data_IF_750121548696
#
_entry.id   IF_750121548696
#
_cell.length_a   1.000
_cell.length_b   1.000
_cell.length_c   1.000
_cell.angle_alpha   90.00
_cell.angle_beta   90.00
_cell.angle_gamma   90.00
#
_symmetry.space_group_name_H-M   'P 1'
#
loop_
_entity.id
_entity.type
_entity.pdbx_description
1 polymer ?
2 non-polymer ?
3 non-polymer ?
4 non-polymer ?
5 water ?
#
# COMPACT_ATOMS: atom_id res chain seq x y z
N UNK A 4 -16.10 0.18 -8.71
CA UNK A 4 -14.75 0.74 -8.55
C UNK A 4 -14.60 2.08 -9.25
N UNK A 5 -15.72 2.66 -9.70
CA UNK A 5 -15.68 3.98 -10.33
C UNK A 5 -15.01 4.95 -9.38
N UNK A 6 -15.36 4.85 -8.11
CA UNK A 6 -14.83 5.74 -7.11
C UNK A 6 -13.29 5.64 -7.03
N UNK A 7 -12.74 4.42 -7.05
CA UNK A 7 -11.28 4.25 -6.96
C UNK A 7 -10.56 4.83 -8.18
N UNK A 8 -11.07 4.56 -9.36
CA UNK A 8 -10.50 5.13 -10.58
C UNK A 8 -10.50 6.65 -10.50
N UNK A 9 -11.63 7.21 -10.06
CA UNK A 9 -11.75 8.66 -9.98
C UNK A 9 -10.84 9.26 -8.89
N UNK A 10 -10.66 8.52 -7.80
CA UNK A 10 -9.69 8.91 -6.77
C UNK A 10 -8.30 9.07 -7.36
N UNK A 11 -7.85 8.09 -8.14
CA UNK A 11 -6.52 8.16 -8.69
C UNK A 11 -6.40 9.25 -9.76
N UNK A 12 -7.45 9.47 -10.54
CA UNK A 12 -7.40 10.53 -11.53
C UNK A 12 -7.28 11.90 -10.86
N UNK A 13 -8.03 12.10 -9.78
CA UNK A 13 -7.96 13.35 -9.03
C UNK A 13 -6.57 13.53 -8.41
N UNK A 14 -6.04 12.46 -7.83
CA UNK A 14 -4.70 12.52 -7.25
C UNK A 14 -3.63 12.85 -8.31
N UNK A 15 -3.69 12.21 -9.48
CA UNK A 15 -2.73 12.52 -10.54
C UNK A 15 -2.81 14.00 -10.94
N UNK A 16 -4.03 14.54 -10.99
CA UNK A 16 -4.22 15.94 -11.34
C UNK A 16 -3.55 16.87 -10.32
N UNK A 17 -3.55 16.44 -9.05
CA UNK A 17 -2.99 17.23 -7.95
C UNK A 17 -1.48 17.16 -7.83
N UNK A 18 -0.90 16.04 -8.26
CA UNK A 18 0.52 15.82 -8.07
C UNK A 18 1.35 16.53 -9.12
N UNK A 19 2.60 16.89 -8.78
CA UNK A 19 3.53 17.46 -9.77
C UNK A 19 3.74 16.56 -10.99
N UNK A 20 4.09 17.15 -12.12
CA UNK A 20 4.22 16.40 -13.40
C UNK A 20 5.21 15.22 -13.38
N UNK A 21 6.30 15.34 -12.62
CA UNK A 21 7.34 14.29 -12.56
C UNK A 21 7.05 13.26 -11.46
N UNK A 22 5.83 13.29 -10.92
CA UNK A 22 5.51 12.36 -9.84
C UNK A 22 5.56 10.91 -10.27
N UNK A 23 5.02 10.57 -11.44
CA UNK A 23 4.96 9.16 -11.83
C UNK A 23 6.33 8.57 -12.12
N UNK A 24 7.19 9.27 -12.90
CA UNK A 24 8.55 8.72 -13.06
C UNK A 24 9.27 8.46 -11.73
N UNK A 25 9.13 9.40 -10.79
CA UNK A 25 9.78 9.28 -9.49
C UNK A 25 9.16 8.16 -8.64
N UNK A 26 7.83 8.11 -8.59
CA UNK A 26 7.13 7.07 -7.85
C UNK A 26 7.46 5.70 -8.41
N UNK A 27 7.47 5.54 -9.74
CA UNK A 27 7.83 4.24 -10.32
C UNK A 27 9.22 3.82 -9.86
N UNK A 28 10.16 4.75 -9.95
CA UNK A 28 11.53 4.45 -9.64
C UNK A 28 11.65 4.01 -8.18
N UNK A 29 10.96 4.71 -7.29
CA UNK A 29 11.01 4.35 -5.87
C UNK A 29 10.35 2.99 -5.64
N UNK A 30 9.14 2.85 -6.14
CA UNK A 30 8.28 1.68 -5.90
C UNK A 30 8.97 0.40 -6.36
N UNK A 31 9.51 0.41 -7.58
CA UNK A 31 10.11 -0.81 -8.08
C UNK A 31 11.47 -1.11 -7.39
N UNK A 32 12.14 -0.09 -6.84
CA UNK A 32 13.33 -0.32 -6.03
C UNK A 32 12.96 -0.99 -4.70
N UNK A 33 11.90 -0.51 -4.05
CA UNK A 33 11.41 -1.12 -2.81
C UNK A 33 11.03 -2.58 -3.08
N UNK A 34 10.39 -2.84 -4.22
CA UNK A 34 10.02 -4.21 -4.59
C UNK A 34 11.26 -5.10 -4.64
N UNK A 35 12.40 -4.51 -5.02
CA UNK A 35 13.65 -5.24 -5.13
C UNK A 35 14.44 -5.23 -3.82
N UNK A 36 13.84 -4.72 -2.75
CA UNK A 36 14.45 -4.71 -1.43
C UNK A 36 15.48 -3.62 -1.20
N UNK A 37 15.49 -2.62 -2.06
CA UNK A 37 16.52 -1.60 -2.06
C UNK A 37 15.95 -0.26 -1.62
N UNK A 38 16.43 0.25 -0.49
CA UNK A 38 16.09 1.59 -0.06
C UNK A 38 16.59 2.60 -1.10
N UNK A 39 15.94 3.76 -1.15
CA UNK A 39 16.17 4.73 -2.20
C UNK A 39 16.69 6.03 -1.61
N UNK A 40 17.65 6.64 -2.29
CA UNK A 40 18.16 7.96 -1.92
C UNK A 40 17.88 8.96 -3.02
N UNK A 41 17.96 10.24 -2.68
CA UNK A 41 17.72 11.25 -3.69
C UNK A 41 18.79 11.22 -4.78
N UNK A 42 20.04 10.92 -4.44
CA UNK A 42 21.07 10.80 -5.46
C UNK A 42 20.71 9.70 -6.45
N UNK A 43 20.19 8.57 -5.98
CA UNK A 43 19.87 7.48 -6.88
C UNK A 43 18.73 7.91 -7.81
N UNK A 44 17.76 8.67 -7.27
CA UNK A 44 16.66 9.16 -8.09
C UNK A 44 17.15 10.14 -9.16
N UNK A 45 18.03 11.05 -8.76
CA UNK A 45 18.58 12.00 -9.69
C UNK A 45 19.32 11.27 -10.81
N UNK A 46 20.20 10.36 -10.43
CA UNK A 46 21.04 9.67 -11.40
C UNK A 46 20.18 8.82 -12.37
N UNK A 47 19.17 8.15 -11.83
CA UNK A 47 18.39 7.22 -12.63
C UNK A 47 17.34 7.91 -13.51
N UNK A 48 16.61 8.86 -12.93
CA UNK A 48 15.51 9.50 -13.67
C UNK A 48 16.01 10.57 -14.64
N UNK A 49 17.17 11.16 -14.35
CA UNK A 49 17.64 12.27 -15.17
C UNK A 49 16.92 13.58 -14.92
N UNK A 50 16.06 13.62 -13.91
CA UNK A 50 15.29 14.82 -13.58
C UNK A 50 16.19 15.81 -12.84
N UNK A 51 15.97 17.10 -13.07
CA UNK A 51 16.70 18.16 -12.39
C UNK A 51 16.68 17.94 -10.90
N UNK A 52 17.78 18.26 -10.23
CA UNK A 52 17.90 17.96 -8.80
C UNK A 52 16.90 18.76 -7.96
N UNK A 53 16.57 19.98 -8.36
CA UNK A 53 15.61 20.77 -7.60
C UNK A 53 14.21 20.19 -7.73
N UNK A 54 13.88 19.65 -8.90
CA UNK A 54 12.57 19.03 -9.10
C UNK A 54 12.47 17.72 -8.33
N UNK A 55 13.53 16.92 -8.34
CA UNK A 55 13.50 15.71 -7.53
C UNK A 55 13.25 16.06 -6.07
N UNK A 56 13.96 17.05 -5.57
CA UNK A 56 13.82 17.47 -4.19
C UNK A 56 12.38 17.90 -3.88
N UNK A 57 11.79 18.72 -4.75
CA UNK A 57 10.46 19.24 -4.46
C UNK A 57 9.38 18.18 -4.59
N UNK A 58 9.53 17.28 -5.56
CA UNK A 58 8.55 16.22 -5.72
C UNK A 58 8.64 15.24 -4.54
N UNK A 59 9.85 14.84 -4.17
CA UNK A 59 10.02 13.96 -3.02
C UNK A 59 9.43 14.59 -1.75
N UNK A 60 9.63 15.89 -1.55
CA UNK A 60 9.05 16.59 -0.40
C UNK A 60 7.53 16.45 -0.38
N UNK A 61 6.89 16.66 -1.52
CA UNK A 61 5.44 16.55 -1.61
C UNK A 61 4.98 15.12 -1.33
N UNK A 62 5.64 14.15 -1.95
CA UNK A 62 5.25 12.75 -1.76
C UNK A 62 5.40 12.34 -0.29
N UNK A 63 6.43 12.84 0.36
CA UNK A 63 6.64 12.54 1.77
C UNK A 63 5.59 13.24 2.67
N UNK A 64 5.21 14.46 2.33
CA UNK A 64 4.19 15.18 3.08
C UNK A 64 2.83 14.48 2.97
N UNK A 65 2.58 13.87 1.80
CA UNK A 65 1.35 13.11 1.57
C UNK A 65 1.47 11.69 2.11
N UNK A 66 2.63 11.35 2.66
CA UNK A 66 2.92 10.02 3.17
C UNK A 66 2.61 8.94 2.14
N UNK A 67 2.86 9.29 0.87
CA UNK A 67 2.85 8.34 -0.24
C UNK A 67 4.17 7.61 -0.38
N UNK A 68 5.20 8.17 0.25
CA UNK A 68 6.47 7.50 0.49
C UNK A 68 6.80 7.70 1.96
N UNK A 69 7.63 6.82 2.49
CA UNK A 69 8.07 6.87 3.88
C UNK A 69 9.57 6.91 3.92
N UNK A 70 10.10 7.83 4.73
CA UNK A 70 11.53 7.95 4.93
C UNK A 70 11.86 7.65 6.38
N UNK A 71 12.91 6.89 6.58
CA UNK A 71 13.41 6.66 7.93
C UNK A 71 14.03 7.93 8.49
N UNK A 72 14.44 7.89 9.75
CA UNK A 72 14.96 9.08 10.43
C UNK A 72 16.15 9.65 9.68
N UNK A 73 16.98 8.80 9.08
CA UNK A 73 18.15 9.26 8.31
C UNK A 73 17.78 9.69 6.88
N UNK A 74 16.47 9.69 6.59
CA UNK A 74 15.88 10.19 5.34
C UNK A 74 15.98 9.28 4.13
N UNK A 75 16.55 8.09 4.24
CA UNK A 75 16.44 7.16 3.13
C UNK A 75 14.99 6.73 2.97
N UNK A 76 14.58 6.53 1.72
CA UNK A 76 13.19 6.16 1.42
C UNK A 76 13.03 4.64 1.47
N UNK A 77 12.11 4.18 2.31
CA UNK A 77 11.98 2.75 2.60
C UNK A 77 10.59 2.20 2.32
N UNK A 78 9.67 3.05 1.87
CA UNK A 78 8.34 2.60 1.54
C UNK A 78 7.68 3.51 0.54
N UNK A 79 6.79 2.96 -0.28
CA UNK A 79 6.07 3.76 -1.26
C UNK A 79 4.78 3.05 -1.66
N UNK A 80 3.69 3.80 -1.70
CA UNK A 80 2.43 3.31 -2.28
C UNK A 80 1.99 1.99 -1.67
N UNK A 81 2.19 1.86 -0.36
CA UNK A 81 1.72 0.69 0.39
C UNK A 81 2.76 -0.39 0.63
N UNK A 82 3.88 -0.33 -0.09
CA UNK A 82 4.91 -1.35 -0.04
C UNK A 82 6.08 -0.83 0.81
N UNK A 83 6.63 -1.69 1.66
CA UNK A 83 7.64 -1.29 2.64
C UNK A 83 8.73 -2.33 2.81
N UNK A 84 9.98 -1.86 2.91
CA UNK A 84 11.03 -2.78 3.31
C UNK A 84 11.10 -2.90 4.82
N UNK A 85 10.60 -1.92 5.56
CA UNK A 85 10.64 -1.96 7.02
C UNK A 85 9.34 -2.55 7.59
N UNK A 86 9.42 -3.18 8.77
CA UNK A 86 8.28 -3.96 9.27
C UNK A 86 6.99 -3.19 9.52
N UNK A 87 5.90 -3.92 9.27
CA UNK A 87 4.57 -3.52 9.66
C UNK A 87 3.89 -4.80 10.17
N UNK A 88 2.65 -4.70 10.56
CA UNK A 88 1.87 -5.87 10.95
C UNK A 88 1.63 -6.81 9.76
N UNK A 89 1.70 -6.27 8.55
CA UNK A 89 1.30 -7.00 7.36
C UNK A 89 2.49 -7.46 6.57
N UNK A 90 2.89 -8.69 6.81
CA UNK A 90 4.07 -9.28 6.18
C UNK A 90 3.69 -9.92 4.87
N UNK A 91 4.44 -9.64 3.82
CA UNK A 91 4.17 -10.21 2.51
C UNK A 91 5.42 -10.81 1.91
N UNK A 92 5.33 -12.09 1.55
CA UNK A 92 6.42 -12.75 0.88
C UNK A 92 6.12 -12.73 -0.61
N UNK A 93 6.98 -12.07 -1.37
CA UNK A 93 6.70 -11.72 -2.75
C UNK A 93 8.02 -11.62 -3.51
N UNK A 94 8.13 -12.32 -4.65
CA UNK A 94 9.34 -12.25 -5.48
C UNK A 94 10.57 -12.75 -4.76
N UNK A 95 10.37 -13.73 -3.87
CA UNK A 95 11.48 -14.36 -3.18
C UNK A 95 11.99 -13.60 -1.96
N UNK A 96 11.32 -12.51 -1.58
CA UNK A 96 11.74 -11.75 -0.41
C UNK A 96 10.59 -11.40 0.51
N UNK A 97 10.95 -11.09 1.74
CA UNK A 97 10.00 -10.71 2.75
C UNK A 97 9.92 -9.19 2.81
N UNK A 98 8.77 -8.68 2.42
CA UNK A 98 8.47 -7.26 2.47
C UNK A 98 7.25 -7.05 3.36
N UNK A 99 6.78 -5.82 3.41
CA UNK A 99 5.66 -5.48 4.28
C UNK A 99 4.71 -4.55 3.56
N UNK A 100 3.47 -4.51 4.04
CA UNK A 100 2.47 -3.62 3.46
C UNK A 100 1.91 -2.68 4.50
N UNK A 101 1.51 -1.49 4.06
CA UNK A 101 1.00 -0.48 4.99
C UNK A 101 -0.37 -0.81 5.57
N UNK A 102 -1.17 -1.63 4.87
CA UNK A 102 -2.51 -1.98 5.35
C UNK A 102 -2.98 -3.27 4.67
N UNK A 103 -4.15 -3.72 5.11
CA UNK A 103 -4.75 -4.95 4.59
C UNK A 103 -5.00 -4.87 3.09
N UNK A 104 -5.52 -3.74 2.62
CA UNK A 104 -5.79 -3.63 1.19
C UNK A 104 -4.48 -3.76 0.40
N UNK A 105 -3.43 -3.09 0.86
CA UNK A 105 -2.14 -3.11 0.19
C UNK A 105 -1.62 -4.53 0.03
N UNK A 106 -1.83 -5.38 1.06
CA UNK A 106 -1.31 -6.76 0.97
C UNK A 106 -1.78 -7.47 -0.30
N UNK A 107 -3.01 -7.20 -0.71
CA UNK A 107 -3.61 -7.87 -1.85
C UNK A 107 -3.44 -7.06 -3.14
N UNK A 108 -3.67 -5.76 -3.07
CA UNK A 108 -3.52 -4.98 -4.28
C UNK A 108 -2.08 -4.99 -4.79
N UNK A 109 -1.10 -5.12 -3.90
CA UNK A 109 0.29 -5.19 -4.34
C UNK A 109 0.57 -6.49 -5.12
N UNK A 110 -0.11 -7.57 -4.77
CA UNK A 110 0.05 -8.82 -5.51
C UNK A 110 -0.32 -8.60 -6.97
N UNK A 111 -1.46 -7.96 -7.19
CA UNK A 111 -1.94 -7.66 -8.53
C UNK A 111 -1.03 -6.68 -9.22
N UNK A 112 -0.66 -5.60 -8.52
CA UNK A 112 0.14 -4.54 -9.15
C UNK A 112 1.53 -5.04 -9.55
N UNK A 113 2.12 -5.89 -8.72
CA UNK A 113 3.47 -6.39 -8.96
C UNK A 113 3.48 -7.69 -9.77
N UNK A 114 2.29 -8.17 -10.12
CA UNK A 114 2.13 -9.40 -10.90
C UNK A 114 2.88 -10.55 -10.26
N UNK A 115 2.53 -10.85 -9.01
CA UNK A 115 3.33 -11.75 -8.21
C UNK A 115 2.47 -12.51 -7.23
N UNK A 116 2.67 -13.82 -7.17
CA UNK A 116 2.08 -14.59 -6.08
C UNK A 116 2.56 -14.02 -4.74
N UNK A 117 1.72 -14.13 -3.71
CA UNK A 117 2.06 -13.59 -2.40
C UNK A 117 1.61 -14.53 -1.29
N UNK A 118 2.38 -14.56 -0.20
CA UNK A 118 1.94 -15.15 1.06
C UNK A 118 1.85 -13.98 2.01
N UNK A 119 0.70 -13.82 2.63
CA UNK A 119 0.40 -12.72 3.53
C UNK A 119 0.19 -13.25 4.94
N UNK A 120 0.82 -12.57 5.90
CA UNK A 120 0.55 -12.82 7.31
C UNK A 120 0.20 -11.50 7.97
N UNK A 121 -0.92 -11.50 8.68
CA UNK A 121 -1.40 -10.29 9.34
C UNK A 121 -2.13 -10.66 10.62
N UNK A 122 -2.92 -9.72 11.14
CA UNK A 122 -3.60 -9.88 12.42
C UNK A 122 -5.01 -9.33 12.32
N UNK A 123 -5.95 -9.97 13.01
CA UNK A 123 -7.28 -9.40 13.18
C UNK A 123 -7.17 -8.19 14.08
N UNK A 124 -7.67 -7.05 13.62
CA UNK A 124 -7.60 -5.81 14.39
C UNK A 124 -8.45 -5.88 15.66
N UNK A 125 -9.37 -6.83 15.73
CA UNK A 125 -10.15 -7.00 16.96
C UNK A 125 -9.53 -8.05 17.88
N UNK A 126 -9.43 -9.29 17.43
CA UNK A 126 -9.03 -10.36 18.33
C UNK A 126 -7.55 -10.54 18.51
N UNK A 127 -6.74 -9.99 17.60
CA UNK A 127 -5.32 -10.20 17.63
C UNK A 127 -4.85 -11.52 17.04
N UNK A 128 -5.78 -12.34 16.59
CA UNK A 128 -5.40 -13.65 16.07
C UNK A 128 -4.68 -13.52 14.72
N UNK A 129 -3.87 -14.53 14.36
CA UNK A 129 -3.17 -14.45 13.07
C UNK A 129 -4.11 -14.66 11.88
N UNK A 130 -3.82 -13.96 10.80
CA UNK A 130 -4.51 -14.09 9.52
C UNK A 130 -3.48 -14.49 8.47
N UNK A 131 -3.80 -15.51 7.68
CA UNK A 131 -2.94 -15.97 6.60
C UNK A 131 -3.75 -16.03 5.32
N UNK A 132 -3.22 -15.44 4.27
CA UNK A 132 -3.84 -15.42 2.96
C UNK A 132 -2.76 -15.70 1.94
N UNK A 133 -3.03 -16.56 0.96
CA UNK A 133 -2.11 -16.71 -0.16
C UNK A 133 -2.85 -16.51 -1.47
N UNK A 134 -2.09 -16.05 -2.45
CA UNK A 134 -2.61 -15.80 -3.79
C UNK A 134 -1.72 -16.53 -4.79
N UNK A 135 -2.35 -17.28 -5.68
CA UNK A 135 -1.64 -18.07 -6.69
C UNK A 135 -2.29 -17.79 -8.06
N UNK A 136 -1.52 -17.23 -8.98
CA UNK A 136 -2.04 -16.85 -10.31
C UNK A 136 -3.31 -16.03 -10.24
N UNK A 137 -3.34 -15.09 -9.32
CA UNK A 137 -4.45 -14.17 -9.19
C UNK A 137 -5.64 -14.68 -8.42
N UNK A 138 -5.58 -15.92 -7.96
CA UNK A 138 -6.70 -16.56 -7.27
C UNK A 138 -6.35 -16.74 -5.81
N UNK A 139 -7.30 -16.43 -4.94
CA UNK A 139 -7.12 -16.69 -3.52
C UNK A 139 -6.99 -18.20 -3.33
N UNK A 140 -5.97 -18.62 -2.60
CA UNK A 140 -5.76 -20.03 -2.28
C UNK A 140 -6.04 -20.21 -0.79
N UNK A 141 -5.06 -20.01 0.08
CA UNK A 141 -5.29 -20.15 1.52
C UNK A 141 -5.98 -18.89 2.02
N UNK A 142 -6.93 -19.04 2.93
CA UNK A 142 -7.43 -17.91 3.70
C UNK A 142 -7.86 -18.43 5.04
N UNK A 143 -7.13 -18.06 6.09
CA UNK A 143 -7.47 -18.47 7.44
C UNK A 143 -7.41 -17.27 8.35
N UNK A 144 -8.46 -17.03 9.13
CA UNK A 144 -9.75 -17.73 9.10
C UNK A 144 -10.47 -17.58 7.77
N UNK A 145 -11.31 -18.54 7.41
CA UNK A 145 -11.97 -18.50 6.11
C UNK A 145 -12.88 -17.29 5.96
N UNK A 146 -13.31 -16.72 7.09
CA UNK A 146 -14.23 -15.58 7.12
C UNK A 146 -13.56 -14.20 7.11
N UNK A 147 -12.26 -14.16 6.84
CA UNK A 147 -11.50 -12.93 6.84
C UNK A 147 -12.07 -11.91 5.85
N UNK A 148 -12.17 -10.67 6.31
CA UNK A 148 -12.67 -9.56 5.51
C UNK A 148 -11.82 -8.33 5.81
N UNK A 149 -12.04 -7.27 5.05
CA UNK A 149 -11.33 -6.00 5.22
C UNK A 149 -12.32 -4.89 5.55
N UNK A 150 -11.90 -4.01 6.46
CA UNK A 150 -12.62 -2.79 6.77
C UNK A 150 -11.91 -1.65 6.08
N UNK A 151 -12.63 -0.88 5.28
CA UNK A 151 -12.09 0.23 4.53
C UNK A 151 -12.87 1.51 4.85
N UNK A 152 -12.26 2.64 4.54
CA UNK A 152 -12.86 3.94 4.75
C UNK A 152 -12.88 4.70 3.43
N UNK A 153 -13.69 5.77 3.35
CA UNK A 153 -13.75 6.51 2.10
C UNK A 153 -12.37 7.07 1.72
N UNK A 154 -11.99 6.94 0.46
CA UNK A 154 -10.71 7.45 0.06
C UNK A 154 -10.91 8.97 -0.20
N UNK A 155 -9.81 9.64 -0.01
CA UNK A 155 -9.65 11.09 0.30
C UNK A 155 -8.35 11.47 -0.48
N UNK A 156 -8.46 12.25 -1.49
CA UNK A 156 -7.31 12.72 -2.28
C UNK A 156 -6.36 13.67 -1.54
N UNK A 157 -6.72 14.15 -0.37
CA UNK A 157 -5.82 14.99 0.38
C UNK A 157 -5.31 14.33 1.65
N UNK A 158 -5.83 13.15 1.95
CA UNK A 158 -5.46 12.45 3.17
C UNK A 158 -4.10 11.82 2.98
N UNK A 159 -3.23 11.91 3.99
CA UNK A 159 -1.98 11.18 3.89
C UNK A 159 -2.22 9.67 3.93
N UNK A 160 -1.33 8.90 3.31
CA UNK A 160 -1.51 7.47 3.19
C UNK A 160 -0.94 6.71 4.41
N UNK A 161 0.39 6.57 4.49
CA UNK A 161 0.98 5.59 5.41
C UNK A 161 0.57 5.80 6.87
N UNK A 162 0.56 7.06 7.30
CA UNK A 162 0.24 7.39 8.68
C UNK A 162 -1.13 8.03 8.85
N UNK A 163 -1.95 7.92 7.81
CA UNK A 163 -3.28 8.50 7.78
C UNK A 163 -4.31 7.44 7.46
N UNK A 164 -4.74 7.40 6.20
CA UNK A 164 -5.80 6.50 5.80
C UNK A 164 -5.41 5.03 6.01
N UNK A 165 -4.15 4.67 5.78
CA UNK A 165 -3.74 3.27 5.93
C UNK A 165 -3.93 2.78 7.38
N UNK A 166 -3.83 3.69 8.35
CA UNK A 166 -4.04 3.33 9.75
C UNK A 166 -5.51 3.10 10.11
N UNK A 167 -6.40 3.46 9.19
CA UNK A 167 -7.85 3.30 9.39
C UNK A 167 -8.43 2.06 8.70
N UNK A 168 -7.58 1.34 7.96
CA UNK A 168 -7.97 0.15 7.22
C UNK A 168 -7.46 -1.05 8.02
N UNK A 169 -8.29 -2.07 8.10
CA UNK A 169 -7.98 -3.25 8.90
C UNK A 169 -8.46 -4.56 8.27
N UNK A 170 -7.76 -5.61 8.68
CA UNK A 170 -8.21 -6.98 8.50
C UNK A 170 -9.03 -7.32 9.75
N UNK A 171 -10.11 -8.03 9.53
CA UNK A 171 -10.92 -8.61 10.59
C UNK A 171 -11.09 -10.12 10.29
N UNK A 172 -11.06 -10.91 11.36
CA UNK A 172 -11.20 -12.35 11.23
C UNK A 172 -12.58 -12.80 10.75
N UNK A 173 -13.58 -11.92 10.92
CA UNK A 173 -14.95 -12.18 10.48
C UNK A 173 -15.71 -10.88 10.49
N UNK A 174 -16.85 -10.86 9.81
CA UNK A 174 -17.75 -9.71 9.91
C UNK A 174 -18.27 -9.55 11.34
N UNK A 175 -18.55 -10.66 12.00
CA UNK A 175 -19.05 -10.62 13.37
C UNK A 175 -18.02 -9.93 14.28
N UNK A 176 -16.74 -10.21 14.07
CA UNK A 176 -15.71 -9.54 14.87
C UNK A 176 -15.51 -8.07 14.47
N UNK A 177 -15.62 -7.78 13.17
CA UNK A 177 -15.64 -6.40 12.72
C UNK A 177 -16.74 -5.62 13.43
N UNK A 178 -17.90 -6.26 13.56
CA UNK A 178 -19.04 -5.61 14.22
C UNK A 178 -18.83 -5.36 15.71
N UNK A 179 -18.15 -6.27 16.40
CA UNK A 179 -17.76 -6.05 17.79
C UNK A 179 -16.85 -4.84 17.89
N UNK A 180 -15.89 -4.75 16.98
CA UNK A 180 -14.97 -3.63 16.96
C UNK A 180 -15.73 -2.33 16.68
N UNK A 181 -16.66 -2.38 15.74
CA UNK A 181 -17.44 -1.20 15.40
C UNK A 181 -18.23 -0.67 16.59
N UNK A 182 -18.79 -1.58 17.40
CA UNK A 182 -19.55 -1.19 18.58
C UNK A 182 -18.70 -0.39 19.55
N UNK A 183 -17.41 -0.69 19.58
CA UNK A 183 -16.47 -0.02 20.46
C UNK A 183 -15.87 1.25 19.85
N UNK A 184 -16.11 1.44 18.55
CA UNK A 184 -15.62 2.62 17.84
C UNK A 184 -16.75 3.20 16.99
N UNK A 185 -17.87 3.56 17.66
CA UNK A 185 -19.14 3.88 16.99
C UNK A 185 -19.10 5.08 16.06
N UNK A 186 -18.17 6.01 16.29
CA UNK A 186 -18.12 7.23 15.51
C UNK A 186 -17.36 7.05 14.20
N UNK A 187 -16.52 6.01 14.12
CA UNK A 187 -15.76 5.76 12.90
C UNK A 187 -16.66 5.24 11.78
N UNK A 188 -16.43 5.71 10.57
CA UNK A 188 -17.28 5.41 9.42
C UNK A 188 -16.48 4.61 8.39
N UNK A 189 -17.09 3.58 7.81
CA UNK A 189 -16.41 2.73 6.86
C UNK A 189 -17.32 1.60 6.43
N UNK A 190 -16.73 0.60 5.79
CA UNK A 190 -17.52 -0.55 5.35
C UNK A 190 -16.62 -1.76 5.11
N UNK A 191 -17.26 -2.90 5.05
CA UNK A 191 -16.60 -4.16 4.79
C UNK A 191 -16.45 -4.36 3.29
N UNK A 192 -15.30 -4.84 2.89
CA UNK A 192 -15.08 -5.27 1.51
C UNK A 192 -14.41 -6.64 1.54
N UNK A 193 -14.44 -7.31 0.41
CA UNK A 193 -13.95 -8.67 0.33
C UNK A 193 -12.51 -8.70 -0.11
N UNK A 194 -11.88 -9.84 0.09
CA UNK A 194 -10.49 -10.01 -0.34
C UNK A 194 -10.38 -9.99 -1.86
N UNK A 195 -11.36 -10.57 -2.56
CA UNK A 195 -11.36 -10.53 -4.02
C UNK A 195 -11.40 -9.08 -4.52
N UNK A 196 -12.22 -8.26 -3.87
CA UNK A 196 -12.30 -6.85 -4.27
C UNK A 196 -10.93 -6.15 -4.05
N UNK A 197 -10.25 -6.46 -2.95
CA UNK A 197 -8.96 -5.83 -2.68
C UNK A 197 -7.94 -6.24 -3.74
N UNK A 198 -7.98 -7.49 -4.18
CA UNK A 198 -7.10 -7.92 -5.26
C UNK A 198 -7.32 -7.07 -6.50
N UNK A 199 -8.58 -6.82 -6.83
CA UNK A 199 -8.89 -6.08 -8.04
C UNK A 199 -8.43 -4.62 -7.96
N UNK A 200 -8.25 -4.10 -6.74
CA UNK A 200 -7.79 -2.73 -6.60
C UNK A 200 -6.39 -2.52 -7.21
N UNK A 201 -5.61 -3.58 -7.33
CA UNK A 201 -4.29 -3.47 -7.93
C UNK A 201 -4.36 -3.03 -9.37
N UNK A 202 -5.48 -3.28 -10.05
CA UNK A 202 -5.68 -2.78 -11.41
C UNK A 202 -5.51 -1.27 -11.47
N UNK A 203 -6.13 -0.59 -10.51
CA UNK A 203 -6.14 0.86 -10.50
C UNK A 203 -4.77 1.40 -10.06
N UNK A 204 -4.09 0.69 -9.16
CA UNK A 204 -2.75 1.09 -8.79
C UNK A 204 -1.82 0.99 -10.01
N UNK A 205 -1.95 -0.08 -10.78
CA UNK A 205 -1.16 -0.23 -12.00
C UNK A 205 -1.40 0.91 -12.98
N UNK A 206 -2.67 1.27 -13.16
CA UNK A 206 -3.01 2.38 -14.04
C UNK A 206 -2.40 3.68 -13.53
N UNK A 207 -2.46 3.91 -12.22
CA UNK A 207 -1.88 5.11 -11.62
C UNK A 207 -0.38 5.23 -11.90
N UNK A 208 0.33 4.11 -11.86
CA UNK A 208 1.77 4.08 -12.12
C UNK A 208 2.13 4.07 -13.60
N UNK A 209 1.14 4.01 -14.49
CA UNK A 209 1.41 3.93 -15.93
C UNK A 209 1.79 5.28 -16.55
X LIG B 1 -3.20 1.41 2.53
X LIG C 1 -2.93 -0.37 13.08
X LIG C 1 -4.29 -0.20 12.78
X LIG C 1 -2.75 -1.75 13.70
X LIG C 1 -3.81 -2.61 13.32
X LIG C 1 -1.40 -2.26 13.21
X LIG C 1 -1.06 -3.45 13.87
X LIG C 1 -2.34 -0.30 12.16
X LIG C 1 -2.60 0.39 13.76
X LIG C 1 -4.43 0.71 12.43
X LIG C 1 -2.72 -1.64 14.78
X LIG C 1 -3.83 -2.69 12.34
X LIG C 1 -1.46 -2.45 12.14
X LIG C 1 -0.64 -1.51 13.39
X LIG C 1 -1.08 -4.20 13.24
X LIG D 1 -6.35 7.73 0.61
X LIG D 1 -6.05 6.03 0.15
X LIG D 1 -4.66 5.54 0.53
X LIG D 1 -4.54 5.49 1.93
X LIG D 1 -4.32 4.15 -0.02
X LIG D 1 -4.31 4.20 -1.43
X LIG D 1 -5.29 3.06 0.44
X LIG D 1 -4.58 1.42 0.32
X LIG D 1 -7.52 7.91 0.68
X LIG D 1 -6.15 5.94 -0.82
X LIG D 1 -6.71 5.46 0.58
X LIG D 1 -4.00 6.18 0.18
X LIG D 1 -4.20 6.26 2.22
X LIG D 1 -3.42 3.91 0.28
X LIG D 1 -5.15 4.23 -1.73
X LIG D 1 -5.53 3.24 1.36
X LIG D 1 -6.09 3.10 -0.12
X LIG D 1 -5.39 0.63 0.62
#
# INVERSE_FOLDING_TARGET
>A
MKNKTELKKFYELLLAKLPKESVPILRTIFFSIRDGQAVTESSLINQTGINTKTVQSVVKILAQRQMIVREADQKIVGALGLSIIPTTNQIHLGGRTLFAWCAISTLELSTALVADVDIHSRCAYTGEPIEVTVRNGKLAKTTPDSTVIWTVPFDSEAPWAGGTCKQIHYFSSVEHANKWKEEHPKLQGEIMTLEQALSFGNELKKFLS
>B hetero
1 HG HG
>C hetero
1 GOL C1 O1 C2 O2 C3 O3 H11 H12 HO1 H2 HO2 H31 H32 HO3
>D hetero
1 DTV S1 C1 C2 O2 C3 O3 C4 S4 H1 H1C1 H1C2 H2 HA H3 HB H4C1 H4C2 H4
#
